data_IF_770983235252
#
_entry.id   IF_770983235252
#
_cell.length_a   1.000
_cell.length_b   1.000
_cell.length_c   1.000
_cell.angle_alpha   90.00
_cell.angle_beta   90.00
_cell.angle_gamma   90.00
#
_symmetry.space_group_name_H-M   'P 1'
#
loop_
_entity.id
_entity.type
_entity.pdbx_description
1 polymer ?
#
# COMPACT_ATOMS: atom_id res chain seq x y z
N UNK A 1 21.16 -1.92 -6.77
CA UNK A 1 20.62 -1.73 -5.68
C UNK A 1 20.96 -0.08 -5.11
N UNK A 2 20.21 0.79 -5.77
CA UNK A 2 20.59 2.41 -5.05
C UNK A 2 19.17 2.27 -4.14
N UNK A 3 20.11 1.85 -2.29
CA UNK A 3 19.93 2.18 -1.25
C UNK A 3 19.61 3.72 -1.07
N UNK A 4 18.61 3.85 -0.27
CA UNK A 4 17.67 5.24 -0.19
C UNK A 4 18.07 5.11 1.29
N UNK A 5 18.84 6.37 1.59
CA UNK A 5 19.29 7.27 3.42
C UNK A 5 17.42 7.22 3.92
N UNK A 6 17.51 7.13 4.76
CA UNK A 6 16.26 7.43 5.62
C UNK A 6 15.70 8.73 5.16
N UNK A 7 16.58 9.80 5.07
CA UNK A 7 16.06 10.91 4.99
C UNK A 7 15.18 10.93 3.50
N UNK A 8 15.69 10.52 2.57
CA UNK A 8 15.04 10.32 1.42
C UNK A 8 14.09 9.19 1.17
N UNK A 9 14.04 8.39 1.89
CA UNK A 9 12.84 6.97 2.04
C UNK A 9 11.92 7.90 2.89
N UNK A 10 11.79 8.88 3.78
CA UNK A 10 10.56 9.15 4.33
C UNK A 10 10.25 10.27 3.65
N UNK A 11 11.22 10.88 2.93
CA UNK A 11 10.41 12.39 1.97
C UNK A 11 9.49 11.37 0.46
N UNK A 12 10.16 10.46 0.08
CA UNK A 12 9.09 9.67 -0.76
C UNK A 12 8.09 9.24 -0.59
N UNK A 13 8.12 9.03 0.68
CA UNK A 13 7.05 8.41 1.39
C UNK A 13 5.56 10.06 1.65
N UNK A 14 6.21 10.77 2.40
CA UNK A 14 5.77 12.37 2.14
C UNK A 14 5.21 12.84 1.26
N UNK A 15 5.93 12.33 -0.35
CA UNK A 15 5.04 13.04 -1.68
C UNK A 15 4.21 12.08 -2.01
N UNK A 16 4.12 10.68 -1.99
CA UNK A 16 3.29 9.36 -1.86
C UNK A 16 1.63 10.06 -1.30
N UNK A 17 2.07 10.16 -0.02
CA UNK A 17 0.59 10.56 0.84
C UNK A 17 0.10 11.55 0.40
N UNK A 18 1.38 12.50 -0.03
CA UNK A 18 0.38 14.39 -0.94
C UNK A 18 -0.14 13.88 -1.95
N UNK A 19 0.45 12.88 -2.90
CA UNK A 19 0.05 12.38 -4.06
C UNK A 19 -1.77 11.89 -3.78
N UNK A 20 -1.92 11.02 -2.76
CA UNK A 20 -2.91 10.56 -2.43
C UNK A 20 -3.94 11.52 -1.94
N UNK A 21 -3.78 12.59 -1.47
CA UNK A 21 -4.51 13.25 -0.39
C UNK A 21 -5.78 14.31 -1.36
N UNK A 22 -4.10 14.93 -2.38
CA UNK A 22 -4.73 15.78 -3.50
C UNK A 22 -4.92 14.93 -4.96
N UNK A 23 -4.29 14.40 -5.61
CA UNK A 23 -4.72 13.94 -6.83
C UNK A 23 -5.88 13.15 -7.27
N UNK A 24 -6.56 12.68 -8.01
CA UNK A 24 -7.49 11.82 -8.40
C UNK A 24 -7.01 10.38 -8.74
N UNK A 25 -6.82 9.70 -7.74
CA UNK A 25 -6.70 8.07 -7.84
C UNK A 25 -7.44 7.59 -9.00
N UNK A 26 -7.13 6.64 -9.33
CA UNK A 26 -7.69 5.70 -10.04
C UNK A 26 -9.32 4.99 -8.96
N UNK A 27 -8.83 4.56 -8.01
CA UNK A 27 -9.59 4.63 -6.99
C UNK A 27 -9.60 5.14 -5.56
N UNK A 28 -10.52 5.18 -5.17
CA UNK A 28 -10.60 5.83 -3.47
C UNK A 28 -9.38 5.23 -2.65
N UNK A 29 -8.56 6.08 -1.78
CA UNK A 29 -7.72 5.36 -1.23
C UNK A 29 -7.58 5.59 0.40
N UNK A 30 -7.74 4.95 0.86
CA UNK A 30 -8.64 4.67 2.84
C UNK A 30 -7.35 4.82 3.44
N UNK A 31 -6.63 4.23 3.34
CA UNK A 31 -4.89 4.16 3.99
C UNK A 31 -4.30 4.19 3.86
N UNK A 32 -2.92 4.56 4.21
CA UNK A 32 -1.56 4.34 3.73
C UNK A 32 -0.57 4.44 4.95
N UNK A 33 -0.26 3.41 5.03
CA UNK A 33 1.08 2.50 6.00
C UNK A 33 2.40 2.49 5.51
N UNK A 34 3.18 2.53 5.81
CA UNK A 34 4.54 2.13 6.05
C UNK A 34 4.94 0.81 6.80
N UNK A 35 5.94 -0.20 5.98
CA UNK A 35 6.27 -1.33 7.10
C UNK A 35 7.99 -0.97 6.55
N UNK A 36 8.64 -2.62 7.14
CA UNK A 36 9.63 -3.03 6.74
C UNK A 36 10.87 -1.98 7.35
N UNK A 37 11.75 -1.17 6.40
CA UNK A 37 13.15 -0.85 6.76
C UNK A 37 12.74 0.51 7.50
N UNK A 38 12.13 1.00 6.82
CA UNK A 38 11.66 2.62 7.10
C UNK A 38 11.36 2.58 8.48
N UNK A 39 10.49 1.65 9.24
CA UNK A 39 9.93 1.33 10.74
C UNK A 39 10.69 0.92 11.37
N UNK A 40 11.48 0.62 11.23
CA UNK A 40 12.66 -0.41 11.76
C UNK A 40 13.77 0.95 12.68
N UNK A 41 13.94 2.08 11.52
CA UNK A 41 15.05 3.17 11.31
C UNK A 41 16.07 2.95 10.46
N UNK A 42 15.86 1.40 10.14
CA UNK A 42 17.17 1.72 9.30
C UNK A 42 17.96 2.52 8.49
N UNK A 43 19.32 2.50 8.28
CA UNK A 43 19.50 3.56 7.78
C UNK A 43 20.86 2.77 6.83
N UNK A 44 21.12 2.83 5.45
CA UNK A 44 19.85 3.00 4.67
C UNK A 44 18.62 1.84 4.73
N UNK A 45 17.98 2.10 4.08
CA UNK A 45 16.77 2.14 3.46
C UNK A 45 16.50 0.95 2.18
N UNK A 46 17.02 -0.31 2.12
CA UNK A 46 17.02 -1.19 1.19
C UNK A 46 15.91 -1.31 0.25
N UNK A 47 14.39 -1.00 0.53
CA UNK A 47 13.44 -0.85 0.01
C UNK A 47 12.53 -0.19 1.34
N UNK A 48 11.15 0.70 0.18
CA UNK A 48 10.41 1.36 0.83
C UNK A 48 8.84 0.34 0.58
N UNK A 49 8.94 -0.12 1.72
CA UNK A 49 7.41 -0.99 1.80
C UNK A 49 6.03 -0.29 2.14
N UNK A 50 5.22 0.33 1.54
CA UNK A 50 3.89 0.82 1.65
C UNK A 50 2.98 -0.58 1.22
N UNK A 51 2.01 0.17 2.43
CA UNK A 51 0.91 -0.80 2.22
C UNK A 51 -0.70 0.19 1.84
N UNK A 52 -1.11 0.42 1.02
CA UNK A 52 -2.44 1.28 0.52
C UNK A 52 -3.46 0.34 0.87
N UNK A 53 -4.17 0.72 1.95
CA UNK A 53 -5.81 0.04 1.59
C UNK A 53 -6.95 0.77 0.35
N UNK A 54 -7.20 0.50 -0.13
CA UNK A 54 -8.60 0.86 -1.16
C UNK A 54 -9.92 0.92 -1.42
N UNK A 55 -10.80 1.35 -1.48
CA UNK A 55 -11.86 1.18 -1.59
C UNK A 55 -12.53 0.44 -3.21
N UNK A 56 -13.36 -0.08 -3.43
CA UNK A 56 -14.34 -0.83 -4.98
C UNK A 56 -15.13 0.26 -5.29
N UNK A 57 -15.00 0.26 -6.40
CA UNK A 57 -15.90 1.51 -6.99
C UNK A 57 -17.03 0.55 -6.73
N UNK A 58 -17.74 0.55 -6.08
CA UNK A 58 -19.33 0.18 -6.06
C UNK A 58 -20.46 0.70 -6.37
N UNK A 59 -21.23 0.27 -7.65
CA UNK A 59 -22.16 0.61 -8.40
C UNK A 59 -21.51 1.92 -9.47
N UNK A 60 -20.16 1.79 -9.66
CA UNK A 60 -19.56 2.24 -11.11
C UNK A 60 -18.52 3.77 -10.41
N UNK A 61 -18.17 4.28 -11.48
CA UNK A 61 -17.42 5.45 -11.11
C UNK A 61 -18.67 6.33 -11.31
N UNK A 62 -18.30 7.52 -10.34
CA UNK A 62 -19.23 9.04 -10.03
C UNK A 62 -18.75 10.34 -11.29
N UNK A 63 -18.04 9.88 -12.19
CA UNK A 63 -17.67 10.24 -13.17
C UNK A 63 -18.68 10.51 -14.81
N UNK A 64 -18.64 11.21 -15.13
CA UNK A 64 -19.41 11.65 -16.37
C UNK A 64 -18.83 11.87 -17.84
N UNK A 65 -17.74 10.91 -17.75
CA UNK A 65 -16.69 10.55 -18.37
C UNK A 65 -16.87 8.88 -18.62
N UNK A 66 -17.48 8.34 -20.03
CA UNK A 66 -17.98 7.49 -21.02
C UNK A 66 -16.40 6.69 -21.41
N UNK A 67 -16.24 5.94 -21.14
CA UNK A 67 -15.13 4.77 -20.61
C UNK A 67 -15.26 4.26 -22.50
N UNK A 68 -16.37 4.13 -23.15
CA UNK A 68 -15.87 3.87 -24.79
C UNK A 68 -15.67 4.98 -25.27
N UNK A 69 -15.52 6.02 -24.64
CA UNK A 69 -14.72 7.43 -25.58
C UNK A 69 -13.40 7.48 -25.41
N UNK A 70 -12.32 6.76 -24.46
CA UNK A 70 -11.46 6.61 -24.12
C UNK A 70 -10.86 5.98 -25.02
N UNK A 71 -11.47 5.22 -26.01
CA UNK A 71 -10.49 4.12 -26.86
C UNK A 71 -9.21 3.48 -26.62
N UNK A 72 -9.22 2.78 -25.39
CA UNK A 72 -8.40 2.56 -24.43
C UNK A 72 -8.53 1.14 -24.42
N UNK A 73 -9.05 0.62 -25.02
CA UNK A 73 -9.85 -1.09 -25.35
C UNK A 73 -9.40 -1.88 -23.83
N UNK A 74 -9.66 -1.21 -22.75
CA UNK A 74 -9.69 -1.99 -21.48
C UNK A 74 -11.00 -1.91 -21.15
N UNK A 75 -11.09 -3.17 -20.52
CA UNK A 75 -12.47 -3.55 -20.14
C UNK A 75 -12.13 -3.19 -18.48
N UNK A 76 -13.81 -2.93 -17.70
CA UNK A 76 -13.32 -2.34 -16.40
C UNK A 76 -12.88 -1.28 -16.38
N UNK A 77 -12.70 0.13 -16.82
CA UNK A 77 -12.63 1.43 -17.04
C UNK A 77 -14.29 1.87 -16.71
N UNK A 78 -14.11 2.77 -15.82
CA UNK A 78 -15.49 2.72 -14.75
C UNK A 78 -16.31 2.52 -14.04
N UNK A 79 -15.76 1.28 -13.94
CA UNK A 79 -16.48 -0.17 -12.89
C UNK A 79 -15.31 -0.75 -11.67
N UNK A 80 -13.99 -0.56 -12.50
CA UNK A 80 -12.86 -1.07 -11.30
C UNK A 80 -11.76 0.18 -10.87
N UNK A 81 -11.33 0.88 -12.19
CA UNK A 81 -10.95 2.31 -12.46
C UNK A 81 -11.96 3.26 -12.40
N UNK A 82 -11.37 4.55 -11.93
CA UNK A 82 -12.21 5.44 -12.62
C UNK A 82 -11.88 6.19 -13.76
N UNK A 83 -13.26 6.40 -14.45
CA UNK A 83 -13.22 6.86 -16.05
C UNK A 83 -12.23 8.23 -16.30
N UNK A 84 -12.72 9.56 -15.84
CA UNK A 84 -11.74 10.48 -15.49
C UNK A 84 -10.72 11.01 -15.41
N UNK A 85 -9.84 9.66 -14.20
CA UNK A 85 -8.90 9.10 -14.26
C UNK A 85 -8.19 8.28 -15.27
N UNK A 86 -8.58 7.33 -16.11
CA UNK A 86 -8.41 7.10 -17.19
C UNK A 86 -8.00 7.78 -18.23
N UNK A 87 -9.01 8.52 -18.68
CA UNK A 87 -8.68 9.82 -19.63
C UNK A 87 -7.53 10.80 -19.37
N UNK A 88 -6.99 10.76 -18.12
CA UNK A 88 -6.70 11.73 -17.80
C UNK A 88 -4.65 11.30 -17.71
N UNK A 89 -4.76 9.98 -17.29
CA UNK A 89 -3.49 9.69 -16.89
C UNK A 89 -3.43 7.92 -17.61
N UNK A 90 -3.72 8.07 -19.36
CA UNK A 90 -3.60 6.72 -19.82
C UNK A 90 -2.30 5.69 -20.06
N UNK A 91 -1.28 6.80 -19.75
CA UNK A 91 0.14 6.31 -19.82
C UNK A 91 -0.23 5.38 -18.44
N UNK A 92 -0.65 5.61 -17.54
CA UNK A 92 -1.00 4.91 -16.02
C UNK A 92 -1.81 3.98 -15.66
N UNK A 93 -3.06 3.23 -16.93
CA UNK A 93 -3.66 2.52 -17.33
C UNK A 93 -2.82 1.42 -16.92
N UNK A 94 -3.33 0.16 -16.33
CA UNK A 94 -2.64 -1.30 -16.39
C UNK A 94 -3.66 -1.96 -16.34
N UNK A 95 -3.86 -3.48 -16.75
CA UNK A 95 -4.63 -4.70 -16.79
C UNK A 95 -3.71 -5.58 -15.76
N UNK A 96 -4.71 -6.73 -15.69
CA UNK A 96 -4.61 -8.14 -15.44
C UNK A 96 -3.82 -8.90 -15.88
N UNK A 97 -3.81 -9.80 -15.68
CA UNK A 97 -3.75 -10.70 -16.86
C UNK A 97 -4.46 -11.85 -17.56
N UNK A 98 -5.88 -10.99 -17.55
CA UNK A 98 -7.17 -11.22 -18.16
C UNK A 98 -7.25 -10.13 -19.05
N UNK A 99 -6.78 -8.97 -18.86
CA UNK A 99 -7.24 -7.86 -19.91
C UNK A 99 -7.75 -6.74 -19.25
N UNK A 100 -8.38 -6.96 -18.05
CA UNK A 100 -9.07 -5.93 -17.43
C UNK A 100 -8.51 -5.39 -16.62
N UNK A 101 -8.84 -3.80 -16.19
CA UNK A 101 -8.17 -3.14 -15.53
C UNK A 101 -7.95 -3.14 -14.48
N UNK A 102 -6.66 -3.05 -13.76
CA UNK A 102 -6.23 -3.48 -12.55
C UNK A 102 -6.22 -2.71 -11.33
N UNK A 103 -6.85 -2.00 -10.58
CA UNK A 103 -6.68 -1.15 -9.95
C UNK A 103 -5.32 -1.12 -9.15
N UNK A 104 -4.93 -1.39 -8.11
CA UNK A 104 -3.68 -1.95 -7.79
C UNK A 104 -2.46 -1.49 -8.64
N UNK A 105 -2.54 -1.86 -9.62
CA UNK A 105 -1.38 -1.75 -10.98
C UNK A 105 -1.52 -0.55 -11.59
N UNK A 106 -2.55 0.20 -11.66
CA UNK A 106 -3.43 1.39 -11.70
C UNK A 106 -2.92 2.42 -10.81
N UNK A 107 -2.59 2.20 -9.37
CA UNK A 107 -2.17 2.77 -8.33
C UNK A 107 -0.28 2.64 -8.31
N UNK A 108 0.02 1.77 -8.50
CA UNK A 108 1.26 1.65 -8.42
C UNK A 108 1.84 2.28 -9.74
N UNK A 109 1.57 2.26 -11.13
CA UNK A 109 2.10 3.25 -12.11
C UNK A 109 1.88 4.89 -11.36
N UNK A 110 0.70 4.99 -11.23
CA UNK A 110 0.32 6.49 -10.52
C UNK A 110 1.62 6.79 -9.72
N UNK A 111 1.04 6.10 -8.57
CA UNK A 111 2.21 6.70 -7.55
C UNK A 111 3.92 6.42 -7.46
N UNK A 112 4.44 5.40 -8.09
CA UNK A 112 5.71 4.60 -8.13
C UNK A 112 5.95 4.85 -9.58
N UNK A 113 7.60 5.25 -9.56
CA UNK A 113 8.48 4.83 -10.98
C UNK A 113 9.24 3.67 -11.36
N UNK A 114 9.14 3.30 -11.95
CA UNK A 114 9.36 1.81 -12.71
C UNK A 114 10.61 1.07 -12.05
N UNK A 115 11.62 1.94 -11.62
CA UNK A 115 12.94 1.75 -11.38
C UNK A 115 13.08 2.01 -10.18
N UNK A 116 12.43 2.69 -8.72
CA UNK A 116 12.24 3.08 -7.93
C UNK A 116 12.38 1.54 -6.56
N UNK A 117 13.02 1.35 -5.73
CA UNK A 117 13.10 0.39 -4.92
C UNK A 117 11.81 0.31 -3.75
N UNK A 118 10.29 0.21 -4.54
CA UNK A 118 9.37 0.68 -3.47
C UNK A 118 8.51 -0.53 -3.84
N UNK A 119 8.06 -1.30 -2.99
CA UNK A 119 7.26 -2.28 -3.06
C UNK A 119 5.83 -1.36 -2.53
N UNK A 120 4.83 -2.02 -3.14
CA UNK A 120 3.59 -1.87 -3.35
C UNK A 120 2.50 -2.60 -2.80
N UNK A 121 1.53 -2.64 -1.35
CA UNK A 121 0.94 -4.00 -1.11
C UNK A 121 -0.06 -2.84 -1.18
N UNK A 122 -1.05 -3.30 -2.19
CA UNK A 122 -2.61 -2.53 -2.22
C UNK A 122 -3.80 -3.64 -1.95
N UNK A 123 -4.61 -3.13 -1.36
CA UNK A 123 -5.61 -4.30 -0.84
C UNK A 123 -7.00 -3.55 -0.19
N UNK A 124 -8.52 -4.40 -0.49
CA UNK A 124 -9.63 -3.66 0.15
C UNK A 124 -9.72 -3.83 1.81
N UNK A 125 -8.82 -4.76 2.16
CA UNK A 125 -8.96 -4.89 3.53
C UNK A 125 -7.91 -3.66 4.40
N UNK A 126 -8.23 -3.55 5.84
CA UNK A 126 -7.33 -2.26 6.32
C UNK A 126 -6.00 -3.30 6.73
N UNK A 127 -4.84 -2.53 6.83
CA UNK A 127 -3.59 -3.17 7.16
C UNK A 127 -3.92 -4.27 8.24
N UNK A 128 -4.11 -3.82 9.52
CA UNK A 128 -4.01 -4.69 10.75
C UNK A 128 -4.84 -5.74 10.54
N UNK A 129 -6.07 -5.78 9.45
CA UNK A 129 -7.17 -7.22 8.96
C UNK A 129 -6.21 -7.92 8.07
N UNK A 130 -5.57 -7.01 7.01
CA UNK A 130 -4.95 -8.35 6.31
C UNK A 130 -3.46 -8.90 6.95
N UNK A 131 -2.70 -8.12 7.62
CA UNK A 131 -2.15 -8.94 8.51
C UNK A 131 -2.24 -9.93 9.26
N UNK A 132 -3.48 -9.96 9.79
CA UNK A 132 -3.88 -11.06 10.60
C UNK A 132 -4.53 -11.83 9.97
N UNK A 133 -5.31 -11.92 9.07
CA UNK A 133 -5.79 -12.71 7.80
C UNK A 133 -4.51 -13.47 7.00
N UNK A 134 -3.53 -12.90 6.50
CA UNK A 134 -2.41 -13.78 6.11
C UNK A 134 -1.54 -14.24 6.61
N UNK A 135 -1.36 -13.94 8.04
CA UNK A 135 -0.80 -14.85 9.12
C UNK A 135 -1.53 -16.23 9.25
N UNK A 136 -3.11 -16.30 9.40
CA UNK A 136 -3.75 -16.93 9.53
C UNK A 136 -3.90 -18.12 8.43
N UNK A 137 -4.27 -17.58 7.13
CA UNK A 137 -3.68 -18.30 5.68
C UNK A 137 -2.10 -18.94 5.66
N UNK A 138 -1.33 -18.06 5.90
CA UNK A 138 -0.08 -18.71 5.64
C UNK A 138 0.50 -20.15 6.90
N UNK A 139 -0.02 -19.45 8.29
CA UNK A 139 -0.49 -20.58 9.06
C UNK A 139 -0.98 -22.25 8.98
N UNK A 140 -2.00 -22.03 8.04
CA UNK A 140 -2.74 -23.06 7.84
C UNK A 140 -2.22 -24.00 6.34
N UNK A 141 -1.18 -23.34 5.56
CA UNK A 141 -1.02 -23.60 4.34
C UNK A 141 0.26 -23.63 4.30
N UNK A 142 1.45 -23.50 5.14
CA UNK A 142 2.90 -23.10 5.17
C UNK A 142 3.58 -22.10 4.53
N UNK A 143 2.69 -21.33 3.80
CA UNK A 143 3.32 -20.54 2.82
C UNK A 143 3.47 -19.00 3.33
N UNK A 144 4.25 -18.90 4.13
CA UNK A 144 5.07 -17.58 4.90
C UNK A 144 5.28 -16.46 4.01
N UNK A 145 5.68 -16.79 2.93
CA UNK A 145 6.09 -15.86 1.85
C UNK A 145 4.62 -14.33 1.88
N UNK A 146 3.31 -15.33 1.80
CA UNK A 146 2.44 -14.64 1.96
C UNK A 146 1.85 -13.58 3.07
N UNK A 147 2.89 -13.62 3.93
CA UNK A 147 2.42 -12.96 5.22
C UNK A 147 3.14 -10.96 5.29
N UNK A 148 2.51 -10.78 5.81
CA UNK A 148 2.53 -9.17 5.89
C UNK A 148 3.00 -8.85 6.93
N UNK A 149 4.14 -8.13 6.66
CA UNK A 149 4.74 -7.86 8.19
C UNK A 149 4.17 -6.56 8.78
N UNK A 150 3.93 -7.50 10.53
CA UNK A 150 2.81 -6.40 11.59
C UNK A 150 3.78 -5.30 11.32
N UNK A 151 4.89 -5.14 11.65
CA UNK A 151 5.51 -3.83 12.12
C UNK A 151 5.28 -2.54 11.47
N UNK A 152 4.10 -2.09 11.03
CA UNK A 152 3.61 -0.76 10.27
C UNK A 152 3.77 0.65 11.37
N UNK A 153 3.46 1.53 10.57
CA UNK A 153 3.32 2.86 11.02
C UNK A 153 2.33 3.49 9.51
N UNK A 154 1.38 3.98 10.06
CA UNK A 154 0.18 4.97 9.98
C UNK A 154 0.32 6.21 9.28
N UNK A 155 0.34 6.44 8.09
CA UNK A 155 0.83 7.68 8.23
C UNK A 155 -0.50 9.18 7.82
N UNK A 156 -1.44 8.10 6.91
CA UNK A 156 -2.93 8.87 6.30
C UNK A 156 -4.13 7.85 6.85
N UNK A 157 -5.20 8.34 7.12
CA UNK A 157 -6.45 7.77 6.92
C UNK A 157 -7.05 8.68 6.26
N UNK A 158 -8.08 8.35 5.11
CA UNK A 158 -9.40 8.84 5.01
C UNK A 158 -10.15 9.41 6.00
N UNK A 159 -10.78 10.53 6.25
CA UNK A 159 -11.66 10.91 7.34
C UNK A 159 -12.72 11.11 7.12
N UNK A 160 -13.53 9.90 7.25
CA UNK A 160 -14.95 9.80 7.77
C UNK A 160 -15.48 11.64 7.98
N UNK A 161 -16.36 11.73 7.49
CA UNK A 161 -17.20 13.08 7.92
C UNK A 161 -17.67 13.14 9.40
N UNK A 162 -16.85 13.95 10.30
CA UNK A 162 -17.50 13.96 11.76
C UNK A 162 -18.91 14.55 11.86
N UNK A 163 -19.36 13.87 11.94
CA UNK A 163 -21.18 14.13 12.08
C UNK A 163 -21.01 15.60 13.16
N UNK A 164 -21.53 16.55 12.50
CA UNK A 164 -21.86 17.17 13.36
C UNK A 164 -20.57 18.74 13.03
N UNK A 165 -19.45 18.62 12.20
CA UNK A 165 -18.47 19.38 12.08
C UNK A 165 -19.07 20.14 10.98
N UNK A 166 -19.06 21.49 10.98
CA UNK A 166 -18.97 22.55 10.10
C UNK A 166 -17.78 22.69 9.84
N UNK A 167 -16.23 22.30 9.61
CA UNK A 167 -15.47 22.22 8.68
C UNK A 167 -15.56 21.40 7.86
N UNK A 168 -15.28 22.20 6.57
CA UNK A 168 -15.29 21.72 5.00
C UNK A 168 -13.84 20.99 5.23
N UNK A 169 -13.30 20.90 6.25
CA UNK A 169 -11.80 19.83 5.92
C UNK A 169 -12.19 18.56 5.25
N UNK A 170 -12.96 18.60 4.24
CA UNK A 170 -12.96 17.20 3.62
C UNK A 170 -11.95 16.37 3.00
N UNK A 171 -11.04 16.41 3.85
CA UNK A 171 -9.66 15.55 3.61
C UNK A 171 -8.76 14.69 4.14
N UNK A 172 -8.55 13.71 4.19
CA UNK A 172 -8.04 12.78 4.99
C UNK A 172 -7.10 13.19 5.89
N UNK A 173 -6.52 12.54 7.15
CA UNK A 173 -5.85 13.07 7.99
C UNK A 173 -4.24 12.28 8.39
N UNK A 174 -3.48 13.28 8.15
CA UNK A 174 -2.24 12.81 7.63
C UNK A 174 -1.51 13.00 9.25
N UNK A 175 -0.43 11.94 9.86
CA UNK A 175 -0.27 11.64 10.93
C UNK A 175 1.22 12.64 11.25
N UNK A 176 1.24 14.00 11.25
CA UNK A 176 2.43 14.49 11.88
C UNK A 176 3.43 13.60 12.72
N UNK A 177 3.03 13.09 13.74
CA UNK A 177 3.70 12.14 14.40
C UNK A 177 4.61 11.13 14.43
N UNK A 178 3.76 10.36 13.12
CA UNK A 178 3.78 9.10 12.55
C UNK A 178 5.55 9.71 11.58
N UNK A 179 5.01 10.56 11.16
CA UNK A 179 6.32 11.41 9.93
C UNK A 179 7.43 11.50 11.09
N UNK A 180 7.56 12.79 12.04
CA UNK A 180 8.61 13.07 12.94
C UNK A 180 9.29 11.96 13.61
N UNK A 181 8.75 10.65 13.85
CA UNK A 181 9.09 9.20 14.73
C UNK A 181 9.83 8.36 13.69
N UNK A 182 9.63 8.68 12.02
CA UNK A 182 10.16 7.94 11.26
C UNK A 182 11.48 8.32 10.24
N UNK A 183 11.62 10.24 10.92
CA UNK A 183 12.93 10.67 10.76
C UNK A 183 13.60 10.19 11.71
N UNK A 184 13.01 10.62 12.97
CA UNK A 184 13.75 10.08 13.62
C UNK A 184 14.33 8.99 14.38
N UNK A 185 13.69 7.82 13.48
CA UNK A 185 13.81 5.90 13.87
C UNK A 185 13.53 5.65 15.12
N UNK A 186 12.62 6.31 15.46
CA UNK A 186 12.05 6.40 17.04
C UNK A 186 10.84 5.19 17.51
N UNK A 187 10.23 4.86 16.85
CA UNK A 187 9.55 3.41 16.55
C UNK A 187 10.19 2.09 17.34
N UNK A 188 9.58 2.16 18.18
CA UNK A 188 9.81 0.63 19.33
C UNK A 188 8.92 -0.28 18.53
N UNK A 189 9.65 -1.18 17.79
CA UNK A 189 9.15 -2.11 17.25
C UNK A 189 9.45 -3.48 17.97
N UNK A 190 8.82 -4.72 17.83
CA UNK A 190 9.60 -5.73 18.43
C UNK A 190 10.17 -6.59 16.97
N UNK A 191 10.86 -7.99 17.55
CA UNK A 191 11.58 -8.06 16.32
C UNK A 191 10.47 -9.02 15.49
N UNK A 192 10.82 -9.15 14.05
CA UNK A 192 9.71 -9.38 13.10
C UNK A 192 8.72 -10.97 13.86
N UNK A 193 9.73 -12.34 14.34
CA UNK A 193 9.12 -13.32 15.17
C UNK A 193 8.20 -12.81 15.86
N UNK A 194 9.03 -11.95 16.77
CA UNK A 194 8.04 -11.70 18.12
C UNK A 194 6.81 -11.00 18.01
N UNK A 195 6.86 -10.02 16.89
CA UNK A 195 5.63 -9.51 16.18
C UNK A 195 4.55 -10.64 15.64
N UNK A 196 5.04 -11.83 15.30
CA UNK A 196 4.27 -12.55 14.22
C UNK A 196 3.19 -13.60 15.95
N UNK A 197 4.07 -13.99 17.20
CA UNK A 197 4.00 -14.38 17.98
C UNK A 197 3.02 -13.54 18.96
N UNK A 198 3.22 -12.31 19.11
CA UNK A 198 2.37 -11.65 19.64
C UNK A 198 0.94 -11.59 18.67
N UNK A 199 0.72 -12.14 17.55
CA UNK A 199 -0.25 -11.98 16.28
C UNK A 199 -1.02 -13.98 16.78
N UNK A 200 -0.39 -14.53 17.54
CA UNK A 200 -0.57 -15.97 17.48
C UNK A 200 0.04 -17.38 16.87
N UNK A 201 0.80 -16.66 16.30
CA UNK A 201 2.00 -17.95 15.86
C UNK A 201 2.53 -18.54 16.93
N UNK A 202 3.05 -19.68 16.90
CA UNK A 202 3.81 -20.45 17.81
C UNK A 202 5.69 -20.23 17.48
N UNK A 203 6.19 -19.87 18.29
CA UNK A 203 7.71 -19.35 18.63
C UNK A 203 8.51 -19.98 17.49
N UNK A 204 8.43 -21.41 17.00
CA UNK A 204 9.49 -21.54 16.46
C UNK A 204 8.97 -21.57 15.23
N UNK A 205 7.28 -21.28 14.44
CA UNK A 205 6.75 -21.41 13.35
C UNK A 205 7.10 -19.89 13.39
N UNK A 206 6.63 -19.25 14.51
CA UNK A 206 7.59 -17.12 13.90
C UNK A 206 8.62 -16.89 13.24
N UNK A 207 9.49 -18.04 14.04
CA UNK A 207 10.97 -18.01 13.33
C UNK A 207 11.31 -18.20 12.43
N UNK A 208 10.91 -19.46 11.73
CA UNK A 208 10.77 -19.80 10.32
C UNK A 208 9.83 -18.75 9.62
N UNK A 209 8.46 -18.35 9.78
CA UNK A 209 7.86 -17.57 8.93
C UNK A 209 8.60 -15.47 9.03
N UNK A 210 9.04 -15.71 10.10
CA UNK A 210 10.27 -14.62 9.89
C UNK A 210 11.25 -14.79 8.80
N UNK A 211 11.98 -16.01 8.88
CA UNK A 211 13.44 -16.27 8.15
C UNK A 211 12.55 -16.49 6.50
N UNK A 212 11.63 -17.12 6.08
CA UNK A 212 11.44 -17.02 5.05
C UNK A 212 11.15 -15.76 4.47
N UNK A 213 9.97 -14.48 4.83
CA UNK A 213 10.01 -13.16 4.99
C UNK A 213 11.15 -12.69 3.92
N UNK A 214 12.43 -12.52 5.19
CA UNK A 214 13.26 -12.08 4.69
C UNK A 214 14.32 -12.91 3.70
N UNK A 215 14.14 -13.63 3.63
CA UNK A 215 14.11 -14.40 2.30
C UNK A 215 13.43 -13.70 0.63
N UNK A 216 12.66 -13.96 1.19
CA UNK A 216 11.45 -13.87 -0.04
C UNK A 216 11.28 -11.75 -0.52
N UNK A 217 12.43 -11.43 0.87
CA UNK A 217 12.15 -9.91 0.21
C UNK A 217 13.60 -9.69 -0.34
N UNK A 218 14.88 -10.19 -0.17
CA UNK A 218 15.81 -10.53 -0.56
C UNK A 218 16.24 -11.17 -1.92
N UNK A 219 14.92 -11.54 -2.71
CA UNK A 219 15.07 -11.79 -4.13
C UNK A 219 14.28 -10.37 -4.51
N UNK A 220 13.50 -9.69 -4.37
CA UNK A 220 13.37 -8.65 -5.15
C UNK A 220 13.83 -7.17 -5.28
N UNK A 221 13.82 -7.27 -6.73
CA UNK A 221 14.46 -5.70 -7.39
C UNK A 221 13.52 -5.00 -7.89
N UNK A 222 13.67 -3.45 -7.39
CA UNK A 222 12.70 -2.54 -8.51
C UNK A 222 11.81 -2.07 -7.42
N UNK A 223 10.64 -1.90 -8.52
CA UNK A 223 8.94 -1.66 -8.40
C UNK A 223 8.46 -2.16 -7.66
N UNK A 224 7.67 -3.07 -7.29
CA UNK A 224 6.71 -4.69 -7.25
C UNK A 224 5.49 -3.77 -6.46
N UNK A 225 4.58 -4.74 -7.12
CA UNK A 225 3.07 -4.61 -6.74
C UNK A 225 2.64 -6.04 -6.45
N UNK A 226 1.71 -6.23 -5.04
CA UNK A 226 1.09 -7.27 -5.03
C UNK A 226 -0.49 -6.57 -4.61
N UNK A 227 -1.28 -7.07 -5.48
CA UNK A 227 -2.70 -6.58 -5.29
C UNK A 227 -3.05 -7.66 -4.62
N UNK A 228 -3.87 -7.73 -3.56
CA UNK A 228 -4.88 -8.53 -3.21
C UNK A 228 -6.71 -7.89 -2.69
N UNK A 229 -7.68 -9.34 -3.43
CA UNK A 229 -8.83 -8.70 -3.53
C UNK A 229 -9.87 -10.12 -2.17
N UNK A 230 -10.15 -9.45 -0.65
CA UNK A 230 -10.06 -9.99 0.04
C UNK A 230 -11.70 -9.86 -0.11
#
# INVERSE_FOLDING_TARGET
>A
MTDLSREEAVARVEDLVARVETDRMPVPVREVWVFGDVTLGLDPVERLDVYLTKDILVGGDDSDTDPDDLALGVDGIGETVRADWAAEHTEHVRTNANGYAAPEKCLAAHLVGDDEPVHLEVCNASFDDNVTQRLEGALATGNYEQILDPRGACLWVDAEPRRGSSDESDGGQRSEDAFEKLREGEFVLPTLSGALEMLGAEPGVAEEAADALRAYRAEQEGATVRGDVV
#
